data_IF_984389084751
#
_entry.id   IF_984389084751
#
_cell.length_a   1.000
_cell.length_b   1.000
_cell.length_c   1.000
_cell.angle_alpha   90.00
_cell.angle_beta   90.00
_cell.angle_gamma   90.00
#
_symmetry.space_group_name_H-M   'P 1'
#
loop_
_entity.id
_entity.type
_entity.pdbx_description
1 polymer ?
#
# COMPACT_ATOMS: atom_id res chain seq x y z
N UNK A 1 21.69 27.80 7.44
CA UNK A 1 20.10 27.26 6.93
C UNK A 1 20.19 27.29 5.68
N UNK A 2 20.50 25.83 5.36
CA UNK A 2 20.65 25.80 4.26
C UNK A 2 19.25 25.02 3.57
N UNK A 3 18.44 25.83 2.61
CA UNK A 3 17.33 25.48 1.98
C UNK A 3 18.22 24.09 0.57
N UNK A 4 17.13 23.25 1.14
CA UNK A 4 17.78 22.00 0.05
C UNK A 4 16.67 22.34 -1.01
N UNK A 5 17.63 23.34 -2.10
CA UNK A 5 17.08 22.69 -3.56
C UNK A 5 16.87 21.49 -4.24
N UNK A 6 15.58 20.88 -4.21
CA UNK A 6 15.25 19.35 -4.98
C UNK A 6 14.10 18.95 -4.28
N UNK A 7 13.30 19.67 -3.75
CA UNK A 7 11.80 19.34 -3.45
C UNK A 7 11.24 20.07 -4.20
N UNK A 8 9.75 20.14 -5.28
CA UNK A 8 9.06 21.02 -5.04
C UNK A 8 8.01 21.25 -4.57
N UNK A 9 7.77 21.06 -3.16
CA UNK A 9 6.95 21.11 -1.86
C UNK A 9 7.14 21.99 -0.68
N UNK A 10 5.87 22.48 -0.83
CA UNK A 10 5.92 24.14 -0.04
C UNK A 10 6.93 25.23 0.20
N UNK A 11 7.33 25.27 -1.43
CA UNK A 11 7.99 26.66 -1.45
C UNK A 11 6.68 27.59 -1.49
N UNK A 12 7.47 28.94 -0.30
CA UNK A 12 6.41 29.96 -0.01
C UNK A 12 5.98 30.66 -1.19
N UNK A 13 4.97 30.86 -1.16
CA UNK A 13 4.57 32.12 -3.01
C UNK A 13 5.10 33.67 -2.11
N UNK A 14 6.15 33.80 -2.32
CA UNK A 14 6.90 35.08 -1.68
C UNK A 14 7.99 35.48 -2.15
N UNK A 15 7.45 35.98 -2.94
CA UNK A 15 8.55 36.61 -3.97
C UNK A 15 10.28 36.96 -3.45
N UNK A 16 10.49 35.81 -3.18
CA UNK A 16 12.20 36.10 -2.09
C UNK A 16 13.37 36.63 -3.05
N UNK A 17 13.52 37.84 -3.00
CA UNK A 17 14.68 38.37 -3.76
C UNK A 17 15.58 37.74 -3.04
N UNK A 18 16.33 37.31 -3.57
CA UNK A 18 17.82 36.51 -3.37
C UNK A 18 18.62 37.79 -3.43
N UNK A 19 19.83 37.60 -2.40
CA UNK A 19 20.30 38.89 -2.21
C UNK A 19 21.67 38.13 -3.51
N UNK A 20 22.52 38.90 -3.98
CA UNK A 20 23.40 38.96 -4.97
C UNK A 20 24.20 37.57 -3.92
N UNK A 21 24.91 37.88 -3.03
CA UNK A 21 25.26 36.64 -1.96
C UNK A 21 24.57 35.36 -2.57
N UNK A 22 23.37 35.40 -2.29
CA UNK A 22 22.97 34.09 -1.99
C UNK A 22 22.91 33.60 -3.56
N UNK A 23 22.52 34.43 -4.69
CA UNK A 23 22.66 34.29 -5.72
C UNK A 23 23.93 33.52 -6.65
N UNK A 24 25.31 34.20 -5.89
CA UNK A 24 26.81 33.50 -5.97
C UNK A 24 26.96 32.25 -5.12
N UNK A 25 26.31 32.06 -4.07
CA UNK A 25 26.62 30.44 -3.17
C UNK A 25 25.72 29.34 -4.27
N UNK A 26 24.63 29.95 -4.87
CA UNK A 26 23.91 29.19 -5.68
C UNK A 26 24.20 28.54 -7.19
N UNK A 27 24.80 29.22 -7.59
CA UNK A 27 25.96 29.40 -8.65
C UNK A 27 27.14 28.59 -8.25
N UNK A 28 27.49 28.85 -7.43
CA UNK A 28 28.62 27.49 -7.08
C UNK A 28 28.21 26.10 -6.52
N UNK A 29 27.26 26.27 -5.68
CA UNK A 29 26.39 24.89 -5.75
C UNK A 29 26.00 24.30 -6.98
N UNK A 30 25.49 25.25 -8.23
CA UNK A 30 25.02 24.31 -9.38
C UNK A 30 26.37 24.02 -9.96
N UNK A 31 27.93 24.51 -9.93
CA UNK A 31 28.72 24.16 -10.67
C UNK A 31 29.23 23.13 -10.40
N UNK A 32 29.20 22.96 -8.80
CA UNK A 32 29.89 21.75 -8.28
C UNK A 32 29.12 20.59 -8.53
N UNK A 33 27.70 20.89 -8.89
CA UNK A 33 27.12 19.33 -9.09
C UNK A 33 26.73 19.24 -10.70
N UNK A 34 26.90 19.83 -11.07
CA UNK A 34 27.23 20.02 -12.90
C UNK A 34 28.59 19.16 -12.46
N UNK A 35 29.30 19.55 -12.25
CA UNK A 35 30.91 18.67 -12.31
C UNK A 35 30.76 17.33 -11.90
N UNK A 36 30.24 17.59 -10.83
CA UNK A 36 29.75 15.54 -10.50
C UNK A 36 29.40 15.31 -11.52
N UNK A 37 27.92 15.61 -11.50
CA UNK A 37 26.93 15.00 -12.94
C UNK A 37 27.80 14.40 -14.40
N UNK A 38 28.70 15.29 -14.70
CA UNK A 38 29.57 15.29 -15.87
C UNK A 38 30.65 13.78 -15.28
N UNK A 39 31.28 13.94 -14.43
CA UNK A 39 32.07 13.13 -14.26
C UNK A 39 31.53 11.45 -13.95
N UNK A 40 29.99 11.34 -13.20
CA UNK A 40 29.01 10.29 -13.38
C UNK A 40 29.32 9.99 -14.97
N UNK A 41 28.49 10.99 -15.48
CA UNK A 41 28.20 10.46 -17.41
C UNK A 41 29.52 10.22 -18.04
N UNK A 42 31.17 10.44 -17.95
CA UNK A 42 31.77 10.18 -18.05
C UNK A 42 32.36 8.74 -17.80
N UNK A 43 31.70 8.08 -16.65
CA UNK A 43 32.19 6.69 -16.07
C UNK A 43 31.93 5.93 -16.52
N UNK A 44 30.05 6.70 -16.68
CA UNK A 44 29.33 5.55 -17.53
C UNK A 44 29.49 5.28 -18.52
N UNK A 45 29.48 6.22 -19.70
CA UNK A 45 30.15 6.00 -21.07
C UNK A 45 31.26 5.16 -21.09
N UNK A 46 31.99 4.63 -20.02
CA UNK A 46 33.37 4.02 -20.27
C UNK A 46 32.78 2.44 -19.62
N UNK A 47 32.00 2.63 -19.22
CA UNK A 47 31.31 1.14 -18.18
C UNK A 47 32.17 0.92 -16.99
N UNK A 48 32.80 2.03 -16.47
CA UNK A 48 33.71 2.10 -15.65
C UNK A 48 32.61 2.09 -14.04
N UNK A 49 32.65 0.42 -13.69
CA UNK A 49 31.28 0.71 -12.59
C UNK A 49 32.30 0.49 -10.97
N UNK A 50 33.38 1.10 -10.86
CA UNK A 50 34.41 1.02 -9.80
C UNK A 50 33.80 1.61 -8.66
N UNK A 51 34.67 1.18 -7.18
CA UNK A 51 34.21 2.04 -6.54
C UNK A 51 34.50 3.52 -6.29
N UNK A 52 35.14 3.90 -7.25
CA UNK A 52 35.00 5.12 -7.06
C UNK A 52 33.89 6.22 -7.88
N UNK A 53 33.32 5.29 -8.62
CA UNK A 53 31.87 5.72 -9.06
C UNK A 53 30.92 5.30 -8.35
N UNK A 54 30.88 4.37 -7.74
CA UNK A 54 30.30 3.96 -6.18
C UNK A 54 30.12 5.67 -5.18
N UNK A 55 31.21 5.87 -5.01
CA UNK A 55 31.46 6.79 -3.79
C UNK A 55 30.85 8.46 -4.41
N UNK A 56 30.83 8.37 -5.78
CA UNK A 56 30.29 9.45 -6.76
C UNK A 56 29.12 9.51 -7.07
N UNK A 57 27.99 8.57 -6.99
CA UNK A 57 27.05 8.40 -6.50
C UNK A 57 25.64 8.64 -5.21
N UNK A 58 26.98 7.98 -4.40
CA UNK A 58 27.05 8.76 -2.78
C UNK A 58 26.73 10.36 -2.41
N UNK A 59 27.82 10.75 -2.96
CA UNK A 59 27.78 12.65 -3.22
C UNK A 59 26.81 13.05 -3.87
N UNK A 60 26.36 12.79 -5.32
CA UNK A 60 25.16 12.64 -5.76
C UNK A 60 24.13 12.50 -5.38
N UNK A 61 23.64 11.46 -4.74
CA UNK A 61 22.12 11.42 -4.50
C UNK A 61 22.51 12.07 -2.75
N UNK A 62 23.13 12.46 -2.29
CA UNK A 62 23.24 13.26 -0.94
C UNK A 62 22.76 14.72 -1.10
N UNK A 63 23.39 15.38 -2.50
CA UNK A 63 22.89 16.36 -2.98
C UNK A 63 21.51 16.11 -4.00
N UNK A 64 20.80 15.67 -4.71
CA UNK A 64 19.46 14.97 -4.95
C UNK A 64 19.47 13.98 -5.27
N UNK A 65 18.14 13.03 -4.39
CA UNK A 65 18.09 12.34 -4.59
C UNK A 65 16.52 11.57 -5.52
N UNK A 66 16.14 12.79 -6.04
CA UNK A 66 15.76 12.48 -7.00
C UNK A 66 16.34 12.18 -8.03
N UNK A 67 17.61 12.21 -8.57
CA UNK A 67 18.15 11.68 -9.83
C UNK A 67 18.17 10.35 -9.82
N UNK A 68 17.59 9.94 -10.70
CA UNK A 68 17.15 8.70 -10.70
C UNK A 68 18.36 7.69 -11.46
N UNK A 69 18.96 8.49 -12.73
CA UNK A 69 20.17 7.99 -12.90
C UNK A 69 21.42 7.65 -12.45
N UNK A 70 21.25 8.62 -10.99
CA UNK A 70 22.59 7.96 -9.86
C UNK A 70 21.94 6.54 -9.27
N UNK A 71 20.77 6.62 -9.03
CA UNK A 71 20.88 5.08 -8.49
C UNK A 71 20.89 3.98 -9.24
N UNK A 72 20.43 4.10 -10.67
CA UNK A 72 20.71 2.94 -11.45
C UNK A 72 22.02 2.67 -11.79
N UNK A 73 22.99 3.98 -11.97
CA UNK A 73 24.30 3.99 -11.64
C UNK A 73 24.89 2.85 -10.24
N UNK A 74 24.63 3.04 -9.08
CA UNK A 74 24.43 2.64 -8.19
C UNK A 74 24.47 1.03 -8.17
N UNK A 75 23.00 0.81 -8.65
CA UNK A 75 22.69 -0.95 -8.34
C UNK A 75 23.94 -1.27 -9.81
N UNK A 76 24.12 -0.61 -10.49
CA UNK A 76 25.32 -1.71 -11.80
C UNK A 76 26.54 -1.63 -10.44
N UNK A 77 27.20 -0.50 -10.10
CA UNK A 77 28.05 -0.48 -9.04
C UNK A 77 28.37 -1.82 -7.84
N UNK A 78 27.05 -1.89 -7.70
CA UNK A 78 26.95 -2.99 -6.05
C UNK A 78 26.88 -4.12 -7.52
N UNK A 79 26.18 -4.55 -8.16
CA UNK A 79 25.87 -5.52 -8.93
C UNK A 79 27.04 -6.07 -9.43
N UNK A 80 27.67 -5.43 -10.16
CA UNK A 80 28.99 -5.80 -11.31
C UNK A 80 30.33 -5.82 -10.35
N UNK A 81 30.60 -5.02 -8.64
CA UNK A 81 31.92 -4.77 -7.94
C UNK A 81 31.56 -5.59 -6.65
N UNK A 82 30.76 -4.97 -5.89
CA UNK A 82 30.75 -4.84 -4.09
C UNK A 82 29.65 -6.34 -4.08
N UNK A 83 29.04 -6.53 -4.82
CA UNK A 83 28.64 -8.01 -4.10
C UNK A 83 28.88 -9.02 -5.03
N UNK A 84 29.11 -10.30 -4.03
CA UNK A 84 29.77 -11.39 -4.58
C UNK A 84 29.26 -11.98 -5.95
N UNK A 85 30.17 -12.80 -6.71
CA UNK A 85 29.92 -12.96 -7.83
C UNK A 85 28.82 -14.71 -7.73
N UNK A 86 27.40 -14.65 -8.69
CA UNK A 86 27.00 -16.09 -8.46
C UNK A 86 28.18 -17.28 -9.39
N UNK A 87 28.29 -18.05 -8.32
CA UNK A 87 28.38 -19.29 -8.99
C UNK A 87 27.60 -19.61 -10.26
N UNK A 88 27.79 -19.68 -11.24
CA UNK A 88 26.31 -20.06 -12.49
C UNK A 88 26.15 -21.85 -12.15
N UNK A 89 25.90 -21.96 -10.83
CA UNK A 89 26.12 -23.57 -11.02
C UNK A 89 23.90 -23.90 -10.80
N UNK A 90 22.94 -22.74 -11.44
CA UNK A 90 22.11 -22.86 -11.44
C UNK A 90 21.30 -22.42 -12.58
N UNK A 91 20.86 -23.24 -13.39
CA UNK A 91 20.18 -22.11 -14.62
C UNK A 91 18.93 -22.81 -14.35
N UNK A 92 17.82 -21.81 -13.80
CA UNK A 92 16.57 -21.96 -13.37
C UNK A 92 15.91 -20.97 -14.58
N UNK A 93 15.98 -21.53 -15.67
CA UNK A 93 14.95 -21.00 -16.08
C UNK A 93 13.48 -20.54 -16.08
N UNK A 94 13.42 -19.71 -15.31
CA UNK A 94 11.80 -18.82 -15.69
C UNK A 94 11.98 -17.71 -15.97
N UNK A 95 11.20 -17.56 -17.30
CA UNK A 95 11.31 -16.46 -17.47
C UNK A 95 10.31 -15.48 -17.47
N UNK A 96 11.24 -13.70 -17.04
CA UNK A 96 10.74 -12.63 -16.57
C UNK A 96 10.30 -12.72 -18.24
N UNK A 97 8.46 -12.81 -18.13
CA UNK A 97 7.62 -11.96 -19.09
C UNK A 97 7.76 -10.76 -18.85
N UNK A 98 8.13 -9.61 -18.95
CA UNK A 98 8.47 -8.27 -19.37
C UNK A 98 7.04 -8.21 -20.72
N UNK A 99 5.93 -8.10 -19.68
CA UNK A 99 5.11 -6.98 -21.12
C UNK A 99 4.71 -5.74 -20.28
N UNK A 100 5.46 -4.71 -20.76
CA UNK A 100 5.45 -3.39 -20.64
C UNK A 100 4.17 -2.79 -21.91
N UNK A 101 3.14 -2.52 -21.16
CA UNK A 101 1.99 -1.71 -22.18
C UNK A 101 1.14 -0.36 -20.91
N UNK A 102 1.69 0.33 -21.33
CA UNK A 102 1.08 1.84 -21.51
C UNK A 102 -0.40 1.29 -21.96
N UNK A 103 -1.34 1.96 -20.89
CA UNK A 103 -2.22 2.46 -21.27
C UNK A 103 -3.15 2.71 -19.63
N UNK A 104 -4.11 3.85 -19.34
CA UNK A 104 -5.04 3.90 -18.89
C UNK A 104 -6.26 3.30 -19.31
N UNK A 105 -7.31 2.83 -18.33
CA UNK A 105 -8.16 2.23 -18.89
C UNK A 105 -8.94 1.53 -17.47
N UNK A 106 -9.74 2.27 -16.45
CA UNK A 106 -10.65 1.99 -15.24
C UNK A 106 -10.96 0.18 -15.90
N UNK A 107 -11.30 -0.95 -14.90
CA UNK A 107 -11.53 -1.89 -14.60
C UNK A 107 -12.43 -2.29 -13.39
N UNK A 108 -13.50 -2.18 -13.51
CA UNK A 108 -14.27 -2.90 -12.73
C UNK A 108 -14.36 -4.47 -12.33
N UNK A 109 -14.62 -5.29 -11.67
CA UNK A 109 -15.04 -6.88 -11.37
C UNK A 109 -14.88 -7.65 -12.44
N UNK A 110 -15.05 -9.01 -11.84
CA UNK A 110 -15.07 -10.19 -12.60
C UNK A 110 -14.31 -11.13 -11.91
N UNK A 111 -15.23 -11.87 -10.81
CA UNK A 111 -14.28 -13.31 -10.07
C UNK A 111 -15.09 -14.19 -11.16
N UNK A 112 -14.12 -14.75 -11.61
CA UNK A 112 -14.21 -16.58 -12.41
C UNK A 112 -13.38 -17.34 -11.92
N UNK A 113 -13.97 -18.44 -10.88
CA UNK A 113 -14.03 -19.46 -10.30
C UNK A 113 -13.93 -20.95 -11.44
N UNK A 114 -12.90 -21.55 -11.46
CA UNK A 114 -12.62 -22.93 -11.78
C UNK A 114 -12.04 -24.02 -11.13
N UNK A 115 -12.93 -24.80 -10.37
CA UNK A 115 -12.40 -25.86 -10.04
C UNK A 115 -12.53 -27.31 -11.09
N UNK A 116 -11.65 -28.06 -11.06
CA UNK A 116 -12.07 -29.43 -10.68
C UNK A 116 -10.91 -30.49 -11.11
N UNK A 117 -10.72 -31.58 -10.58
CA UNK A 117 -9.87 -32.88 -9.90
C UNK A 117 -10.37 -33.58 -11.35
N UNK A 118 -9.12 -34.56 -11.81
CA UNK A 118 -9.19 -35.91 -12.22
C UNK A 118 -8.24 -36.53 -12.16
N UNK A 119 -7.37 -37.81 -11.85
CA UNK A 119 -7.05 -38.66 -12.44
C UNK A 119 -5.71 -39.12 -13.23
N UNK A 120 -4.67 -39.85 -12.57
CA UNK A 120 -3.46 -40.51 -13.51
C UNK A 120 -3.90 -41.43 -14.06
N UNK A 121 -3.37 -42.25 -15.58
CA UNK A 121 -2.98 -43.40 -14.93
C UNK A 121 -1.30 -43.32 -15.77
N UNK A 122 -0.92 -45.06 -15.81
CA UNK A 122 0.32 -44.82 -15.67
C UNK A 122 1.23 -45.26 -16.60
N UNK A 123 2.67 -45.05 -16.71
CA UNK A 123 3.39 -46.26 -17.69
C UNK A 123 4.47 -45.73 -18.42
N UNK A 124 5.60 -45.69 -18.55
CA UNK A 124 6.48 -46.45 -19.45
C UNK A 124 7.73 -46.24 -19.10
N UNK A 125 8.53 -47.60 -18.92
CA UNK A 125 10.30 -47.65 -18.22
C UNK A 125 10.94 -48.02 -19.23
N UNK A 126 11.94 -46.93 -19.49
CA UNK A 126 13.42 -48.17 -19.39
C UNK A 126 14.38 -47.09 -19.43
N UNK A 127 16.04 -47.60 -18.91
CA UNK A 127 16.50 -48.69 -18.56
C UNK A 127 17.48 -48.15 -18.25
N UNK A 128 18.45 -49.52 -17.36
CA UNK A 128 19.78 -49.58 -16.41
C UNK A 128 20.64 -49.68 -17.77
N UNK A 129 21.95 -48.98 -17.71
CA UNK A 129 23.08 -49.27 -18.18
C UNK A 129 23.87 -49.66 -16.75
N UNK A 130 24.25 -50.80 -16.40
CA UNK A 130 25.70 -50.32 -15.49
C UNK A 130 26.81 -50.42 -16.26
N UNK A 131 27.55 -49.97 -15.33
CA UNK A 131 28.96 -50.45 -15.34
C UNK A 131 29.77 -50.24 -14.03
N UNK A 132 30.34 -51.42 -13.65
CA UNK A 132 30.68 -51.72 -12.21
C UNK A 132 32.57 -50.93 -12.52
N UNK A 133 33.21 -50.68 -11.44
CA UNK A 133 34.83 -50.39 -11.36
C UNK A 133 34.94 -50.19 -10.38
N UNK A 134 36.09 -50.95 -9.36
CA UNK A 134 36.40 -51.01 -8.17
C UNK A 134 37.92 -50.15 -8.00
N UNK A 135 38.33 -49.78 -6.89
CA UNK A 135 39.81 -48.98 -6.23
C UNK A 135 39.86 -47.51 -6.22
N UNK A 136 40.38 -46.84 -5.84
CA UNK A 136 40.97 -47.06 -4.32
C UNK A 136 40.68 -45.17 -3.57
N UNK A 137 40.65 -45.08 -2.22
CA UNK A 137 41.18 -44.74 -1.45
C UNK A 137 41.07 -42.84 -2.00
N UNK A 138 40.50 -42.34 -1.91
CA UNK A 138 40.47 -40.57 -1.33
C UNK A 138 39.43 -39.66 -0.75
N UNK A 139 38.75 -40.04 0.34
CA UNK A 139 37.97 -39.33 1.14
C UNK A 139 38.46 -37.73 1.61
N UNK A 140 39.65 -37.82 1.80
CA UNK A 140 39.67 -36.15 2.77
C UNK A 140 40.12 -35.58 2.20
N UNK A 141 40.12 -35.57 0.61
CA UNK A 141 40.83 -34.48 -0.29
C UNK A 141 39.27 -33.87 -0.50
N UNK A 142 38.39 -34.52 -1.09
CA UNK A 142 36.95 -34.45 -1.20
C UNK A 142 36.42 -34.12 -0.14
N UNK A 143 36.65 -33.98 1.17
CA UNK A 143 36.05 -33.35 2.25
C UNK A 143 36.84 -32.06 2.33
N UNK A 144 38.09 -32.10 2.49
CA UNK A 144 38.83 -30.90 2.64
C UNK A 144 38.80 -29.54 1.50
N UNK A 145 38.69 -29.68 0.59
CA UNK A 145 38.07 -29.01 -0.70
C UNK A 145 36.53 -28.59 -0.91
N UNK A 146 35.49 -29.44 -0.17
CA UNK A 146 34.16 -29.18 0.62
C UNK A 146 34.43 -28.47 1.50
N UNK A 147 35.13 -28.39 2.54
CA UNK A 147 35.17 -27.33 3.60
C UNK A 147 35.39 -26.13 3.34
N UNK A 148 36.75 -26.29 2.35
CA UNK A 148 37.36 -24.76 2.17
C UNK A 148 36.46 -24.04 1.11
N UNK A 149 34.94 -24.47 0.61
CA UNK A 149 34.33 -23.95 -0.48
C UNK A 149 32.68 -23.13 0.21
N UNK A 150 32.62 -24.35 1.54
CA UNK A 150 31.49 -23.90 2.37
C UNK A 150 32.10 -22.51 2.98
N UNK A 151 33.56 -22.73 3.50
CA UNK A 151 34.30 -21.25 3.64
C UNK A 151 33.79 -19.89 3.25
N UNK A 152 34.09 -20.27 2.25
CA UNK A 152 34.62 -19.15 1.19
C UNK A 152 32.66 -18.39 0.52
N UNK A 153 31.97 -19.36 0.66
CA UNK A 153 30.52 -18.73 0.77
C UNK A 153 30.06 -18.35 1.73
N UNK A 154 30.35 -18.85 3.02
CA UNK A 154 30.14 -18.28 4.26
C UNK A 154 31.26 -17.20 4.13
N UNK A 155 31.93 -16.78 4.03
CA UNK A 155 32.61 -15.08 3.91
C UNK A 155 31.85 -14.45 3.31
N UNK A 156 31.45 -14.93 1.52
CA UNK A 156 31.02 -14.18 0.83
C UNK A 156 29.54 -13.14 1.06
N UNK A 157 28.90 -14.32 1.47
CA UNK A 157 27.36 -14.03 2.45
C UNK A 157 27.23 -13.05 3.33
N UNK A 158 28.46 -13.31 4.48
CA UNK A 158 28.89 -12.18 5.64
C UNK A 158 29.21 -10.99 4.97
N UNK A 159 29.87 -10.69 3.75
CA UNK A 159 30.42 -9.54 2.93
C UNK A 159 28.95 -8.98 2.44
N UNK A 160 28.05 -9.94 1.92
CA UNK A 160 26.92 -9.11 1.18
C UNK A 160 26.36 -9.30 1.96
N UNK A 161 26.10 -9.45 3.25
CA UNK A 161 25.48 -9.14 4.60
C UNK A 161 25.26 -7.47 4.61
N UNK A 162 26.80 -7.20 4.53
CA UNK A 162 27.52 -5.76 5.60
C UNK A 162 26.74 -4.85 4.41
N UNK A 163 26.80 -4.99 3.16
CA UNK A 163 26.76 -4.22 1.83
C UNK A 163 25.29 -4.08 1.76
N UNK A 164 24.53 -4.84 2.09
CA UNK A 164 22.96 -4.87 2.35
C UNK A 164 22.76 -4.26 3.14
N UNK A 165 23.57 -4.14 4.62
CA UNK A 165 23.24 -3.20 5.84
C UNK A 165 23.71 -2.32 5.82
N UNK A 166 24.61 -1.62 5.11
CA UNK A 166 25.57 -0.90 4.80
C UNK A 166 24.20 0.01 3.91
N UNK A 167 23.84 -0.35 2.57
CA UNK A 167 22.66 0.72 1.48
C UNK A 167 21.54 0.89 2.30
N UNK A 168 20.95 -0.11 3.10
CA UNK A 168 19.89 0.66 3.75
C UNK A 168 20.15 1.22 5.01
N UNK A 169 21.29 1.67 5.58
CA UNK A 169 21.92 2.62 6.60
C UNK A 169 22.33 3.91 5.98
N UNK A 170 22.31 3.56 4.94
CA UNK A 170 22.87 4.98 3.69
C UNK A 170 21.42 5.24 3.36
N UNK A 171 20.34 4.67 2.61
CA UNK A 171 18.78 5.21 2.60
C UNK A 171 18.14 5.70 4.03
N UNK A 172 18.65 5.62 5.01
CA UNK A 172 17.83 6.30 5.65
C UNK A 172 17.67 7.67 6.14
N UNK A 173 18.97 8.11 6.49
CA UNK A 173 18.94 9.45 6.13
C UNK A 173 17.99 10.35 4.67
N UNK A 174 18.48 9.84 3.89
CA UNK A 174 17.52 10.60 2.51
C UNK A 174 16.11 10.19 2.73
N UNK A 175 15.45 8.97 3.38
CA UNK A 175 13.95 9.14 3.93
C UNK A 175 13.71 9.87 4.70
N UNK A 176 14.51 10.12 5.34
CA UNK A 176 13.98 10.76 6.70
C UNK A 176 13.83 12.46 6.12
N UNK A 177 14.53 13.27 5.26
CA UNK A 177 14.75 14.51 5.07
C UNK A 177 13.28 14.51 3.59
N UNK A 178 13.86 13.11 2.73
CA UNK A 178 12.67 12.95 1.29
C UNK A 178 12.08 12.17 1.31
N UNK A 179 10.87 11.83 2.53
CA UNK A 179 10.34 10.89 2.40
C UNK A 179 8.88 10.16 1.09
N UNK A 180 9.28 11.05 0.54
CA UNK A 180 8.40 11.18 -0.60
C UNK A 180 8.84 11.16 -2.16
N UNK A 181 9.81 10.97 -2.15
CA UNK A 181 10.75 10.71 -3.14
C UNK A 181 10.98 9.39 -3.43
N UNK A 182 9.69 8.79 -4.89
CA UNK A 182 9.76 7.08 -5.27
C UNK A 182 11.13 6.50 -4.91
N UNK A 183 12.07 7.36 -5.51
CA UNK A 183 13.30 6.41 -5.79
C UNK A 183 13.93 5.81 -4.96
N UNK A 184 13.84 6.43 -3.59
CA UNK A 184 14.43 6.08 -2.18
C UNK A 184 13.90 4.85 -1.77
N UNK A 185 12.54 4.76 -2.12
CA UNK A 185 11.46 3.71 -1.93
C UNK A 185 11.81 2.50 -2.56
N UNK A 186 12.11 2.79 -4.11
CA UNK A 186 12.25 2.09 -5.27
C UNK A 186 13.67 0.85 -4.94
N UNK A 187 14.76 1.69 -4.46
CA UNK A 187 16.04 1.58 -4.65
C UNK A 187 16.00 0.69 -3.43
N UNK A 188 15.51 1.08 -2.30
CA UNK A 188 15.51 0.07 -0.99
C UNK A 188 14.79 -1.11 -1.27
N UNK A 189 13.75 -1.18 -1.44
CA UNK A 189 12.92 -2.37 -2.27
C UNK A 189 13.86 -3.48 -3.34
N UNK A 190 14.79 -2.66 -4.18
CA UNK A 190 16.03 -3.12 -5.02
C UNK A 190 17.10 -4.33 -3.80
N UNK A 191 17.35 -3.36 -2.74
CA UNK A 191 18.11 -4.19 -2.07
C UNK A 191 17.84 -4.95 -1.10
N UNK A 192 16.65 -5.15 -0.55
CA UNK A 192 15.91 -5.83 0.13
C UNK A 192 15.61 -7.40 -1.27
N UNK A 193 15.34 -6.87 -2.23
CA UNK A 193 15.35 -8.50 -3.14
C UNK A 193 16.77 -9.17 -3.18
N UNK A 194 18.00 -7.87 -3.33
CA UNK A 194 19.21 -8.58 -3.57
C UNK A 194 19.54 -9.30 -2.18
N UNK A 195 19.05 -8.95 -0.72
CA UNK A 195 19.17 -9.90 0.52
C UNK A 195 18.26 -11.48 -0.02
N UNK A 196 16.99 -11.52 -0.62
CA UNK A 196 16.75 -12.85 -0.57
C UNK A 196 17.36 -13.97 -1.72
N UNK A 197 18.37 -12.69 -2.42
CA UNK A 197 18.94 -13.75 -3.89
C UNK A 197 20.36 -14.01 -3.36
N UNK A 198 20.73 -13.01 -1.95
CA UNK A 198 22.45 -12.96 -1.82
C UNK A 198 22.46 -13.70 -0.29
N UNK A 199 21.45 -13.95 0.44
CA UNK A 199 21.60 -14.22 1.58
C UNK A 199 21.05 -15.69 2.18
N UNK A 200 21.32 -16.35 3.28
CA UNK A 200 20.52 -17.28 3.99
C UNK A 200 19.18 -16.57 4.23
N UNK A 201 18.25 -17.71 4.05
CA UNK A 201 16.48 -16.83 4.07
C UNK A 201 16.29 -16.44 5.66
N UNK A 202 17.06 -17.22 6.78
CA UNK A 202 16.91 -16.36 8.23
C UNK A 202 17.01 -15.05 8.42
N UNK A 203 18.26 -14.91 7.40
CA UNK A 203 19.28 -13.68 7.64
C UNK A 203 18.20 -12.33 6.86
N UNK A 204 18.20 -12.78 5.46
CA UNK A 204 17.33 -12.14 4.68
C UNK A 204 16.03 -11.88 5.31
N UNK A 205 14.93 -12.86 5.75
CA UNK A 205 13.79 -12.57 6.45
C UNK A 205 13.69 -11.33 7.83
N UNK A 206 15.01 -11.86 8.44
CA UNK A 206 15.37 -10.82 9.34
C UNK A 206 15.48 -9.09 9.27
N UNK A 207 16.36 -8.75 7.85
CA UNK A 207 16.18 -7.70 7.73
C UNK A 207 15.21 -7.50 6.91
N UNK A 208 13.95 -7.78 6.40
CA UNK A 208 12.57 -7.55 5.89
C UNK A 208 12.07 -7.50 7.28
N UNK A 209 11.86 -8.14 7.95
CA UNK A 209 11.32 -7.89 9.75
C UNK A 209 11.60 -6.30 10.37
N UNK A 210 12.66 -5.91 9.51
CA UNK A 210 13.32 -4.72 10.51
C UNK A 210 12.24 -3.15 9.99
N UNK A 211 12.16 -3.52 8.41
CA UNK A 211 11.55 -2.57 7.87
C UNK A 211 10.00 -2.19 8.07
N UNK A 212 9.45 -3.36 9.17
CA UNK A 212 8.22 -3.03 9.40
C UNK A 212 8.67 -1.69 10.74
N UNK A 213 9.90 -1.64 11.22
CA UNK A 213 10.22 -0.71 12.28
C UNK A 213 10.06 0.59 11.26
N UNK A 214 10.98 0.67 10.39
CA UNK A 214 11.15 1.30 9.68
C UNK A 214 9.69 2.66 8.96
N UNK A 215 8.92 1.41 8.55
CA UNK A 215 7.32 2.06 7.87
C UNK A 215 7.05 2.44 9.43
N UNK A 216 6.88 2.11 10.42
CA UNK A 216 6.51 2.56 11.55
C UNK A 216 6.91 3.86 12.28
N UNK A 217 8.28 4.07 11.79
CA UNK A 217 8.90 5.46 12.61
C UNK A 217 8.28 6.44 10.82
N UNK A 218 8.45 6.29 9.71
CA UNK A 218 8.23 6.98 8.96
C UNK A 218 6.50 7.37 9.15
N UNK A 219 5.57 6.53 9.12
CA UNK A 219 4.17 6.78 9.57
C UNK A 219 3.90 7.46 10.63
N UNK A 220 4.84 7.61 11.62
CA UNK A 220 4.97 8.27 13.12
C UNK A 220 4.73 9.72 12.43
N UNK A 221 6.04 9.47 11.99
CA UNK A 221 6.55 11.17 11.25
C UNK A 221 5.12 11.92 10.21
N UNK A 222 4.59 11.26 9.49
CA UNK A 222 3.74 11.21 8.67
C UNK A 222 2.60 10.58 7.83
N UNK A 223 1.27 10.05 9.01
CA UNK A 223 0.81 9.29 9.14
C UNK A 223 0.01 8.91 7.72
N UNK A 224 0.15 9.65 6.66
CA UNK A 224 -0.71 9.99 5.56
C UNK A 224 0.16 10.00 4.00
N UNK A 225 1.24 9.41 4.51
CA UNK A 225 2.31 8.80 3.44
C UNK A 225 2.25 7.80 2.73
N UNK A 226 1.37 8.00 1.59
CA UNK A 226 1.03 6.89 0.97
C UNK A 226 2.39 5.78 0.21
N UNK A 227 3.82 6.75 0.48
CA UNK A 227 4.69 5.56 0.15
C UNK A 227 5.04 4.76 1.19
N UNK A 228 5.39 5.20 2.36
CA UNK A 228 5.32 4.40 3.46
C UNK A 228 4.41 3.35 4.04
N UNK A 229 3.14 4.09 3.55
CA UNK A 229 1.83 2.52 3.39
C UNK A 229 2.00 0.95 2.55
N UNK A 230 2.28 2.19 1.24
CA UNK A 230 2.59 1.03 0.08
C UNK A 230 3.50 0.11 0.09
N UNK A 231 5.04 0.33 0.57
CA UNK A 231 5.88 0.21 1.18
C UNK A 231 5.91 -0.98 1.93
N UNK A 232 5.12 -0.69 3.39
CA UNK A 232 4.72 -1.49 4.51
C UNK A 232 3.65 -2.46 3.81
N UNK A 233 2.88 -2.44 2.65
CA UNK A 233 2.48 -3.70 2.46
C UNK A 233 3.17 -4.58 1.31
N UNK A 234 4.28 -4.11 0.85
CA UNK A 234 5.04 -4.47 -0.21
C UNK A 234 6.08 -5.81 1.07
N UNK A 235 6.49 -4.63 1.85
CA UNK A 235 7.43 -5.59 2.84
C UNK A 235 6.28 -6.72 3.53
N UNK A 236 5.14 -6.58 3.78
CA UNK A 236 4.16 -7.86 4.46
C UNK A 236 4.11 -8.83 3.78
N UNK A 237 3.72 -8.34 2.39
CA UNK A 237 3.71 -9.17 1.04
C UNK A 237 4.48 -10.68 1.12
N UNK A 238 5.77 -9.69 1.24
CA UNK A 238 7.34 -10.83 0.82
C UNK A 238 7.52 -11.62 2.29
N UNK A 239 7.52 -10.84 3.32
CA UNK A 239 7.35 -11.48 4.63
C UNK A 239 6.51 -12.54 5.07
N UNK A 240 5.50 -12.78 3.59
CA UNK A 240 4.22 -13.70 4.19
C UNK A 240 4.64 -14.62 3.36
N UNK A 241 5.61 -14.33 2.05
CA UNK A 241 5.87 -14.94 0.86
C UNK A 241 6.18 -16.49 1.37
N UNK A 242 6.60 -17.53 0.48
CA UNK A 242 7.21 -18.60 0.59
C UNK A 242 8.55 -18.68 0.72
N UNK A 243 9.34 -17.86 -0.14
CA UNK A 243 10.52 -17.46 -0.44
C UNK A 243 11.26 -16.97 0.67
N UNK A 244 10.34 -16.59 1.75
CA UNK A 244 10.93 -16.32 3.45
C UNK A 244 10.61 -17.09 3.75
N UNK A 245 9.43 -18.65 3.91
CA UNK A 245 9.27 -18.93 4.63
C UNK A 245 8.12 -18.56 5.78
N UNK A 246 7.72 -17.24 4.75
CA UNK A 246 6.56 -16.74 5.65
C UNK A 246 5.31 -17.15 6.37
N UNK A 247 4.96 -16.74 7.16
CA UNK A 247 3.57 -16.69 8.09
C UNK A 247 2.33 -16.09 7.78
N UNK A 248 0.88 -15.85 7.73
CA UNK A 248 0.30 -14.36 7.34
C UNK A 248 0.44 -13.80 8.74
N UNK A 249 0.68 -12.57 8.67
CA UNK A 249 0.65 -11.55 9.25
C UNK A 249 -0.58 -10.48 9.92
N UNK A 250 -1.96 -10.84 8.70
CA UNK A 250 -2.71 -10.32 8.76
C UNK A 250 -3.43 -9.65 10.14
N UNK A 251 -3.25 -10.45 11.51
CA UNK A 251 -3.59 -9.95 12.48
C UNK A 251 -2.82 -9.09 12.56
N UNK A 252 -1.43 -9.15 13.02
CA UNK A 252 -0.39 -8.17 13.51
C UNK A 252 -1.08 -6.54 12.39
N UNK A 253 -1.33 -7.25 11.34
CA UNK A 253 -1.22 -5.51 10.76
C UNK A 253 -2.58 -5.52 10.82
N UNK A 254 -3.93 -5.67 11.11
CA UNK A 254 -4.85 -5.47 11.58
C UNK A 254 -5.32 -4.44 13.35
N UNK A 255 -4.39 -5.64 13.71
CA UNK A 255 -3.32 -4.96 14.98
C UNK A 255 -2.81 -3.41 15.08
N UNK A 256 -1.91 -3.20 13.62
CA UNK A 256 -1.36 -2.15 13.89
C UNK A 256 -2.39 -1.15 12.90
N UNK A 257 -3.48 -1.34 12.47
CA UNK A 257 -4.32 -0.50 12.12
C UNK A 257 -5.18 0.05 12.98
N UNK A 258 -5.44 -0.51 14.23
CA UNK A 258 -5.95 -0.42 14.84
C UNK A 258 -5.12 1.17 15.92
N UNK A 259 -4.04 0.37 16.64
CA UNK A 259 -3.04 1.30 16.90
C UNK A 259 -3.13 3.10 16.26
N UNK A 260 -2.77 2.71 14.85
CA UNK A 260 -2.75 4.05 14.39
C UNK A 260 -4.09 4.92 13.94
N UNK A 261 -5.21 4.14 13.88
CA UNK A 261 -6.49 4.87 14.71
C UNK A 261 -6.63 5.50 15.38
N UNK A 262 -6.57 4.80 16.48
CA UNK A 262 -6.45 5.36 17.88
C UNK A 262 -5.89 6.78 17.93
N UNK A 263 -4.48 6.50 17.59
CA UNK A 263 -3.55 7.59 17.46
C UNK A 263 -3.93 8.80 16.96
N UNK A 264 -4.75 8.57 15.73
CA UNK A 264 -5.79 9.62 15.40
C UNK A 264 -6.46 9.24 14.28
N UNK A 265 -7.87 9.66 14.35
CA UNK A 265 -8.93 9.15 14.07
C UNK A 265 -9.10 9.97 12.57
N UNK A 266 -8.18 10.86 11.97
CA UNK A 266 -8.54 11.75 11.01
C UNK A 266 -7.41 10.72 10.19
N UNK A 267 -7.13 9.59 10.65
CA UNK A 267 -6.03 8.82 9.42
C UNK A 267 -6.83 8.15 8.45
N UNK A 268 -7.15 8.52 7.40
CA UNK A 268 -7.66 7.93 6.62
C UNK A 268 -6.83 6.70 5.90
N UNK A 269 -5.72 6.82 5.70
CA UNK A 269 -4.80 5.72 5.54
C UNK A 269 -4.30 4.60 6.21
N UNK A 270 -5.19 4.71 7.43
CA UNK A 270 -5.14 3.31 8.31
C UNK A 270 -6.72 2.75 8.22
N UNK A 271 -7.68 3.95 7.85
CA UNK A 271 -9.40 2.99 7.96
C UNK A 271 -9.38 2.31 6.76
N UNK A 272 -8.55 2.80 5.63
CA UNK A 272 -8.70 2.24 4.25
C UNK A 272 -7.98 0.93 4.60
N UNK A 273 -6.35 0.71 5.04
CA UNK A 273 -5.88 0.02 5.35
C UNK A 273 -6.18 -1.35 5.83
N UNK A 274 -7.04 -0.59 6.96
CA UNK A 274 -8.10 -2.01 7.77
C UNK A 274 -9.20 -2.34 7.01
N UNK A 275 -10.06 -1.59 5.98
CA UNK A 275 -11.00 -2.21 5.08
C UNK A 275 -10.45 -2.98 4.56
N UNK A 276 -9.51 -3.10 3.83
CA UNK A 276 -8.87 -3.53 3.03
C UNK A 276 -8.43 -5.56 3.78
N UNK A 277 -7.98 -5.25 5.36
CA UNK A 277 -7.75 -6.69 5.39
C UNK A 277 -8.81 -7.48 6.04
N UNK A 278 -9.80 -6.66 6.49
CA UNK A 278 -11.29 -7.62 7.07
C UNK A 278 -11.44 -8.74 6.31
N UNK A 279 -11.64 -8.67 4.84
CA UNK A 279 -11.97 -10.08 4.35
C UNK A 279 -11.36 -10.93 4.49
N UNK A 280 -9.82 -10.81 4.04
CA UNK A 280 -8.88 -11.65 4.54
C UNK A 280 -8.91 -12.04 6.03
N UNK A 281 -9.05 -11.47 6.78
CA UNK A 281 -8.80 -11.56 8.63
C UNK A 281 -9.93 -12.36 8.60
N UNK A 282 -11.31 -12.46 7.87
CA UNK A 282 -12.61 -13.14 9.01
C UNK A 282 -12.22 -14.59 7.61
N UNK A 283 -11.54 -14.75 6.93
CA UNK A 283 -11.55 -15.91 5.90
C UNK A 283 -10.36 -16.48 6.29
N UNK A 284 -9.40 -15.95 6.58
CA UNK A 284 -7.96 -17.13 7.79
C UNK A 284 -8.48 -17.51 8.84
N UNK A 285 -9.47 -16.32 9.50
CA UNK A 285 -9.97 -16.87 10.78
C UNK A 285 -10.24 -18.45 11.01
N UNK A 286 -11.65 -18.53 9.48
CA UNK A 286 -12.57 -19.25 9.20
C UNK A 286 -13.65 -19.11 10.15
N UNK A 287 -14.04 -17.54 10.19
CA UNK A 287 -14.97 -17.37 10.70
C UNK A 287 -16.48 -17.32 10.21
N UNK A 288 -17.31 -17.80 11.43
CA UNK A 288 -19.10 -18.41 10.95
C UNK A 288 -19.31 -17.30 11.30
N UNK A 289 -21.05 -17.26 10.68
CA UNK A 289 -21.99 -16.58 10.20
C UNK A 289 -21.72 -15.14 11.46
N UNK A 290 -22.17 -16.54 13.17
CA UNK A 290 -22.19 -15.59 14.22
C UNK A 290 -21.15 -14.43 14.39
N UNK A 291 -20.09 -15.16 14.70
CA UNK A 291 -18.57 -14.10 14.58
C UNK A 291 -18.84 -13.07 13.48
N UNK A 292 -18.72 -13.15 12.09
CA UNK A 292 -19.14 -12.05 11.17
C UNK A 292 -19.67 -10.98 11.28
N UNK A 293 -21.37 -11.43 11.98
CA UNK A 293 -21.88 -10.98 12.43
C UNK A 293 -21.62 -9.80 14.06
N UNK A 294 -21.23 -10.78 14.78
CA UNK A 294 -20.45 -9.87 15.80
C UNK A 294 -19.61 -8.98 15.72
N UNK A 295 -18.54 -9.28 14.52
CA UNK A 295 -17.16 -8.44 14.01
C UNK A 295 -17.79 -7.18 13.37
N UNK A 296 -19.23 -7.52 12.66
CA UNK A 296 -19.99 -5.89 11.99
C UNK A 296 -20.11 -5.44 12.77
N UNK A 297 -21.11 -5.49 14.25
CA UNK A 297 -21.11 -4.84 15.37
C UNK A 297 -20.32 -4.06 15.63
N UNK A 298 -19.15 -4.74 16.08
CA UNK A 298 -17.72 -4.25 16.97
C UNK A 298 -17.89 -3.16 15.98
N UNK A 299 -17.49 -3.54 14.64
CA UNK A 299 -16.88 -2.09 13.81
C UNK A 299 -18.09 -0.84 13.43
N UNK A 300 -18.92 -1.43 13.25
CA UNK A 300 -20.12 -0.06 13.36
C UNK A 300 -20.22 0.39 14.99
N UNK A 301 -20.09 0.31 15.87
CA UNK A 301 -19.95 0.43 17.11
C UNK A 301 -18.50 1.48 17.28
N UNK A 302 -17.49 0.77 17.00
CA UNK A 302 -16.64 1.62 16.35
C UNK A 302 -16.66 3.27 15.81
N UNK A 303 -16.94 3.07 14.55
CA UNK A 303 -17.09 3.95 13.54
C UNK A 303 -18.00 5.28 13.75
N UNK A 304 -19.14 4.56 14.79
CA UNK A 304 -20.04 5.56 15.45
C UNK A 304 -19.87 6.44 16.54
N UNK A 305 -19.23 5.90 17.56
CA UNK A 305 -18.24 6.18 18.48
C UNK A 305 -16.90 7.10 18.40
N UNK A 306 -16.50 7.24 16.95
CA UNK A 306 -15.75 7.95 16.16
C UNK A 306 -16.21 9.26 15.94
N UNK A 307 -17.69 9.12 14.95
CA UNK A 307 -18.88 10.00 14.34
C UNK A 307 -19.19 11.19 15.48
N UNK A 308 -19.28 10.30 16.74
CA UNK A 308 -19.57 11.32 17.70
C UNK A 308 -19.12 12.26 18.11
N UNK A 309 -17.44 12.35 18.10
CA UNK A 309 -16.54 13.01 18.30
C UNK A 309 -15.93 13.51 17.08
N UNK A 310 -15.83 13.80 15.50
CA UNK A 310 -15.33 13.74 15.08
C UNK A 310 -16.58 13.87 13.47
N UNK A 311 -17.73 14.35 12.98
CA UNK A 311 -18.31 14.25 12.65
C UNK A 311 -17.99 14.73 11.15
N UNK A 312 -17.33 15.96 11.12
CA UNK A 312 -16.61 16.75 10.10
C UNK A 312 -15.58 15.92 9.45
N UNK A 313 -14.81 14.90 9.71
CA UNK A 313 -13.94 13.95 9.09
C UNK A 313 -14.69 12.62 8.58
N UNK A 314 -14.14 13.54 6.84
CA UNK A 314 -14.83 12.44 5.84
C UNK A 314 -13.90 11.08 5.53
N UNK A 315 -12.95 10.82 6.65
CA UNK A 315 -12.40 9.58 6.69
C UNK A 315 -13.20 8.94 7.53
N UNK A 316 -13.86 9.20 8.30
CA UNK A 316 -15.08 8.47 8.87
C UNK A 316 -15.70 7.87 8.27
N UNK A 317 -16.58 9.06 7.47
CA UNK A 317 -18.14 8.65 6.71
C UNK A 317 -17.34 8.01 5.72
N UNK A 318 -16.27 7.46 4.99
CA UNK A 318 -15.54 6.89 4.11
C UNK A 318 -15.62 5.44 4.65
N UNK A 319 -15.32 5.39 5.79
CA UNK A 319 -15.16 3.94 6.37
C UNK A 319 -16.48 3.85 7.27
N UNK A 320 -17.30 4.91 7.38
CA UNK A 320 -18.69 3.84 8.03
C UNK A 320 -19.65 3.59 6.39
N UNK A 321 -19.41 4.10 5.36
CA UNK A 321 -19.95 3.99 4.20
C UNK A 321 -19.37 2.76 4.05
N UNK A 322 -18.02 1.88 3.67
CA UNK A 322 -17.65 0.69 3.49
C UNK A 322 -18.43 -0.27 4.26
N UNK A 323 -18.46 0.33 5.57
CA UNK A 323 -19.71 -0.85 6.74
C UNK A 323 -20.53 -0.89 6.11
N UNK A 324 -21.44 0.09 5.65
CA UNK A 324 -22.95 -0.02 5.06
C UNK A 324 -23.18 -0.47 3.50
N UNK A 325 -21.84 -0.53 2.85
CA UNK A 325 -21.85 -1.24 1.58
C UNK A 325 -21.22 -2.78 1.43
N UNK A 326 -21.23 -3.13 2.68
CA UNK A 326 -20.77 -4.38 3.33
C UNK A 326 -22.07 -5.34 3.43
N UNK A 327 -23.44 -4.46 4.04
CA UNK A 327 -24.57 -4.56 4.45
C UNK A 327 -25.78 -4.37 2.95
N UNK A 328 -25.12 -3.49 2.39
CA UNK A 328 -26.12 -3.48 1.40
C UNK A 328 -26.30 -3.57 0.00
N UNK A 329 -24.72 -3.98 -0.51
CA UNK A 329 -23.91 -4.85 -1.56
C UNK A 329 -25.09 -6.25 -2.25
N UNK A 330 -25.24 -6.23 -2.93
CA UNK A 330 -26.28 -7.89 -3.15
C UNK A 330 -25.62 -9.06 -3.33
N UNK A 331 -26.08 -9.81 -2.91
CA UNK A 331 -25.29 -11.09 -2.48
C UNK A 331 -24.98 -11.80 -4.47
N UNK A 332 -23.16 -11.78 -3.45
CA UNK A 332 -22.32 -12.39 -4.61
C UNK A 332 -21.09 -12.02 -4.55
N UNK A 333 -21.06 -10.60 -3.83
CA UNK A 333 -20.03 -10.45 -3.71
C UNK A 333 -19.38 -10.52 -2.73
N UNK A 334 -17.89 -10.57 -1.81
CA UNK A 334 -17.21 -10.88 -0.62
C UNK A 334 -17.59 -9.84 0.40
N UNK A 335 -18.51 -10.15 1.26
CA UNK A 335 -18.89 -8.62 1.98
C UNK A 335 -18.49 -9.22 3.89
N UNK A 336 -18.15 -9.06 4.34
CA UNK A 336 -18.38 -8.94 6.14
C UNK A 336 -19.39 -10.23 6.29
N UNK A 337 -20.68 -10.04 6.25
CA UNK A 337 -21.41 -10.73 6.36
C UNK A 337 -22.73 -11.45 5.05
N UNK A 338 -22.01 -12.12 4.65
CA UNK A 338 -22.66 -12.95 3.87
C UNK A 338 -23.82 -13.54 3.85
N UNK A 339 -24.19 -14.02 5.07
CA UNK A 339 -25.35 -14.70 4.79
C UNK A 339 -26.66 -13.75 5.59
N UNK A 340 -26.55 -12.34 5.69
CA UNK A 340 -27.76 -11.50 6.22
C UNK A 340 -28.80 -11.67 5.22
N UNK A 341 -29.95 -12.16 5.70
CA UNK A 341 -31.17 -11.80 5.29
C UNK A 341 -31.68 -10.32 4.96
N UNK A 342 -32.43 -9.75 3.79
CA UNK A 342 -33.07 -8.89 3.28
C UNK A 342 -33.37 -7.86 4.92
N UNK A 343 -33.95 -8.74 5.01
CA UNK A 343 -35.19 -8.02 6.69
C UNK A 343 -34.11 -7.81 7.62
N UNK A 344 -32.76 -8.68 7.86
CA UNK A 344 -31.86 -8.26 8.81
C UNK A 344 -31.02 -7.14 8.32
N UNK A 345 -30.65 -6.87 6.87
CA UNK A 345 -30.13 -5.49 6.30
C UNK A 345 -30.89 -4.61 6.55
N UNK A 346 -32.40 -4.61 6.12
CA UNK A 346 -33.20 -3.59 6.35
C UNK A 346 -32.64 -2.46 7.66
N UNK A 347 -33.09 -3.57 9.09
CA UNK A 347 -32.80 -3.53 10.51
C UNK A 347 -31.46 -2.63 10.59
N UNK A 348 -30.65 -3.27 10.21
CA UNK A 348 -28.95 -2.78 10.23
C UNK A 348 -29.39 -1.19 9.04
N UNK A 349 -29.41 -1.24 8.51
CA UNK A 349 -29.91 0.13 7.75
C UNK A 349 -30.57 0.79 8.24
N UNK A 350 -31.68 1.00 8.37
CA UNK A 350 -32.61 1.10 9.52
C UNK A 350 -32.22 2.24 10.37
N UNK A 351 -31.59 1.11 11.30
CA UNK A 351 -30.36 1.66 13.02
C UNK A 351 -29.49 2.55 12.25
N UNK A 352 -28.95 2.35 11.31
CA UNK A 352 -27.33 3.66 11.20
C UNK A 352 -28.38 4.93 10.88
N UNK A 353 -29.56 4.61 9.93
CA UNK A 353 -30.73 6.17 9.88
C UNK A 353 -30.82 6.39 10.94
N UNK A 354 -31.75 6.04 11.69
CA UNK A 354 -31.79 6.56 13.43
C UNK A 354 -30.72 7.21 13.82
N UNK A 355 -29.69 6.68 14.33
CA UNK A 355 -28.26 7.28 14.69
C UNK A 355 -27.88 7.79 14.13
N UNK A 356 -27.91 8.38 12.47
CA UNK A 356 -27.04 9.31 12.02
C UNK A 356 -28.32 10.53 11.86
N UNK A 357 -29.45 10.50 12.34
CA UNK A 357 -30.58 11.39 12.52
C UNK A 357 -30.58 11.76 13.60
N UNK A 358 -30.40 11.18 15.04
CA UNK A 358 -29.43 11.79 16.23
C UNK A 358 -28.41 12.31 16.12
N UNK A 359 -27.56 12.04 15.40
CA UNK A 359 -26.03 12.76 15.10
C UNK A 359 -26.60 13.84 14.29
N UNK A 360 -27.80 14.49 14.25
CA UNK A 360 -27.97 15.73 13.59
C UNK A 360 -28.47 16.95 14.26
N UNK A 361 -28.98 16.06 15.55
CA UNK A 361 -29.49 16.94 16.46
C UNK A 361 -28.90 17.65 16.99
N UNK A 362 -27.52 17.34 16.91
CA UNK A 362 -26.35 18.44 17.59
C UNK A 362 -25.21 18.78 16.10
N UNK A 363 -25.65 18.35 15.01
CA UNK A 363 -24.75 18.93 13.79
C UNK A 363 -25.01 19.50 13.00
N UNK A 364 -25.91 20.53 12.62
CA UNK A 364 -26.88 21.01 11.62
C UNK A 364 -25.78 21.28 10.42
N UNK A 365 -24.60 21.81 10.43
CA UNK A 365 -23.55 22.43 9.43
C UNK A 365 -22.98 21.79 9.28
N UNK A 366 -22.75 19.80 9.48
CA UNK A 366 -22.62 18.95 8.85
C UNK A 366 -22.61 18.11 7.73
N UNK A 367 -22.30 18.46 6.70
CA UNK A 367 -22.77 18.07 5.19
C UNK A 367 -22.89 16.90 4.74
N UNK A 368 -21.87 16.26 5.47
CA UNK A 368 -21.45 15.02 5.48
C UNK A 368 -22.46 13.84 5.95
N UNK A 369 -23.14 14.54 7.02
CA UNK A 369 -24.62 13.35 7.69
C UNK A 369 -25.83 13.86 6.71
N UNK A 370 -25.79 14.78 5.97
CA UNK A 370 -27.01 14.62 4.97
C UNK A 370 -26.45 14.06 3.63
N UNK A 371 -25.48 13.90 3.55
CA UNK A 371 -24.76 13.01 2.07
C UNK A 371 -25.21 11.66 2.63
N UNK A 372 -25.06 11.53 3.93
CA UNK A 372 -25.31 9.66 4.42
C UNK A 372 -26.96 9.36 4.64
N UNK A 373 -27.70 10.32 5.05
CA UNK A 373 -28.83 10.16 5.41
C UNK A 373 -29.58 10.05 4.21
N UNK A 374 -29.45 10.98 2.91
CA UNK A 374 -29.76 10.77 1.64
C UNK A 374 -29.69 9.34 1.04
N UNK A 375 -28.01 9.34 1.11
CA UNK A 375 -27.55 7.63 0.20
C UNK A 375 -28.23 6.56 1.12
N UNK A 376 -27.90 6.36 2.52
CA UNK A 376 -29.09 5.67 3.39
C UNK A 376 -30.50 5.33 3.21
N UNK A 377 -30.98 6.08 2.95
CA UNK A 377 -32.46 6.17 3.11
C UNK A 377 -33.16 5.54 1.76
N UNK A 378 -32.14 6.13 0.64
CA UNK A 378 -32.85 5.64 -0.76
C UNK A 378 -32.04 3.94 -0.87
N UNK A 379 -31.26 3.52 -0.29
CA UNK A 379 -30.43 2.34 -0.21
C UNK A 379 -31.71 1.41 0.43
N UNK A 380 -31.80 2.08 1.74
CA UNK A 380 -33.65 1.12 2.35
C UNK A 380 -34.20 0.73 1.81
N UNK A 381 -34.96 2.05 0.61
CA UNK A 381 -35.71 1.84 -0.42
C UNK A 381 -35.78 0.47 -1.17
N UNK A 382 -33.76 0.64 -1.87
CA UNK A 382 -33.80 0.08 -2.85
C UNK A 382 -34.05 -1.45 -2.39
N UNK A 383 -33.39 -1.74 -1.17
CA UNK A 383 -33.46 -2.82 -0.28
C UNK A 383 -34.87 -3.43 -0.22
N UNK A 384 -35.54 -2.68 -0.04
CA UNK A 384 -37.17 -3.30 0.28
C UNK A 384 -37.79 -3.01 -0.80
N UNK A 385 -36.83 -2.88 -2.55
CA UNK A 385 -37.95 -2.83 -3.31
C UNK A 385 -39.39 -2.15 -3.59
N UNK A 386 -38.95 -0.66 -2.68
CA UNK A 386 -40.00 -0.08 -2.56
C UNK A 386 -40.01 1.53 -3.00
N UNK A 387 -40.56 2.29 -3.30
CA UNK A 387 -40.68 4.17 -3.60
C UNK A 387 -40.37 4.24 -1.92
N UNK A 388 -39.67 5.98 -2.05
CA UNK A 388 -39.32 6.63 -0.40
C UNK A 388 -40.92 6.56 -0.66
N UNK A 389 -41.55 6.77 0.86
CA UNK A 389 -42.81 6.88 1.57
C UNK A 389 -42.85 8.56 1.35
N UNK A 390 -43.91 9.30 2.33
CA UNK A 390 -44.43 10.76 1.80
C UNK A 390 -43.55 11.16 2.99
N UNK A 391 -42.82 10.98 4.29
CA UNK A 391 -42.10 11.38 5.23
C UNK A 391 -40.47 11.21 4.64
N UNK A 392 -40.70 10.35 4.21
CA UNK A 392 -39.10 9.80 3.55
C UNK A 392 -38.81 10.88 2.39
N UNK A 393 -39.86 11.14 1.39
CA UNK A 393 -39.97 11.81 0.18
C UNK A 393 -39.53 13.00 0.85
N UNK A 394 -40.52 13.40 1.58
CA UNK A 394 -40.09 15.60 2.35
C UNK A 394 -38.44 15.35 3.07
N UNK A 395 -38.25 14.11 3.56
CA UNK A 395 -36.72 14.45 4.16
C UNK A 395 -35.67 14.43 3.55
N UNK A 396 -36.10 13.47 2.12
CA UNK A 396 -34.80 13.43 1.21
C UNK A 396 -34.76 15.31 0.68
N UNK A 397 -36.06 15.67 0.65
CA UNK A 397 -36.08 17.05 -0.61
C UNK A 397 -35.56 17.94 0.77
N UNK A 398 -35.73 18.09 1.87
CA UNK A 398 -35.35 19.12 3.16
C UNK A 398 -34.01 18.67 2.46
N UNK A 399 -33.21 17.05 3.33
CA UNK A 399 -31.77 17.03 3.23
C UNK A 399 -31.18 17.88 1.95
N UNK A 400 -31.70 17.74 0.30
CA UNK A 400 -31.11 17.84 -0.47
C UNK A 400 -31.09 19.48 -0.20
N UNK A 401 -31.67 20.17 -0.09
CA UNK A 401 -32.37 21.64 0.25
C UNK A 401 -30.55 22.09 0.66
N UNK A 402 -30.58 21.30 1.79
CA UNK A 402 -29.19 21.36 3.27
C UNK A 402 -28.14 21.39 2.48
N UNK A 403 -27.57 19.98 1.23
CA UNK A 403 -26.62 19.93 0.62
C UNK A 403 -26.33 21.27 0.22
N UNK A 404 -27.66 21.33 -0.89
CA UNK A 404 -27.11 23.12 -1.80
C UNK A 404 -26.91 24.21 -0.83
N UNK A 405 -27.31 24.20 0.29
CA UNK A 405 -26.36 24.97 1.08
C UNK A 405 -25.20 24.93 1.58
N UNK A 406 -24.31 23.93 1.90
CA UNK A 406 -23.14 23.73 2.83
C UNK A 406 -22.30 22.94 2.05
N UNK A 407 -22.52 22.64 0.62
CA UNK A 407 -22.09 22.49 -0.22
C UNK A 407 -21.88 22.92 -2.05
N UNK A 408 -21.89 24.33 -2.22
CA UNK A 408 -22.30 25.25 -3.30
C UNK A 408 -21.43 24.09 -4.46
N UNK A 409 -20.02 23.91 -4.22
CA UNK A 409 -19.17 23.95 -5.29
C UNK A 409 -19.88 22.09 -5.57
N UNK A 410 -20.46 21.34 -5.16
CA UNK A 410 -20.97 19.92 -5.86
C UNK A 410 -22.89 20.20 -6.58
N UNK A 411 -22.64 22.03 -6.03
CA UNK A 411 -24.16 22.17 -6.77
C UNK A 411 -25.13 21.17 -8.07
N UNK A 412 -23.98 21.16 -9.12
CA UNK A 412 -25.18 20.05 -10.27
C UNK A 412 -25.03 18.51 -9.39
N UNK A 413 -24.52 17.98 -8.73
CA UNK A 413 -24.18 16.22 -8.23
C UNK A 413 -25.81 16.51 -7.59
N UNK A 414 -26.38 17.51 -6.80
CA UNK A 414 -27.45 17.64 -5.28
C UNK A 414 -29.00 17.90 -6.55
N UNK A 415 -28.26 18.76 -7.69
CA UNK A 415 -29.31 19.30 -9.00
C UNK A 415 -29.82 17.68 -9.75
N UNK A 416 -28.71 16.83 -10.19
CA UNK A 416 -28.67 15.71 -10.48
C UNK A 416 -30.00 14.46 -9.83
N UNK A 417 -28.97 14.42 -8.97
CA UNK A 417 -29.59 13.68 -7.94
C UNK A 417 -31.46 14.03 -7.34
N UNK A 418 -31.76 15.38 -7.30
CA UNK A 418 -33.35 15.76 -6.97
C UNK A 418 -34.18 15.39 -8.74
N UNK A 419 -33.30 15.15 -9.69
CA UNK A 419 -34.11 14.49 -11.19
C UNK A 419 -33.97 13.26 -10.93
N UNK A 420 -33.05 12.75 -10.74
CA UNK A 420 -32.86 11.61 -10.88
C UNK A 420 -34.07 10.41 -9.80
N UNK A 421 -33.91 11.49 -8.57
CA UNK A 421 -35.85 10.54 -7.91
C UNK A 421 -36.77 11.16 -8.21
N UNK A 422 -36.73 12.03 -8.95
CA UNK A 422 -38.57 13.01 -9.10
C UNK A 422 -38.40 13.69 -7.89
N UNK A 423 -37.58 13.62 -6.84
CA UNK A 423 -36.97 14.88 -5.57
C UNK A 423 -38.23 16.55 -5.62
N UNK A 424 -39.17 16.14 -6.75
CA UNK A 424 -39.93 17.38 -7.13
C UNK A 424 -40.69 17.86 -5.36
N UNK A 425 -40.84 19.34 -5.20
CA UNK A 425 -41.71 20.24 -4.27
C UNK A 425 -43.03 19.89 -4.92
N UNK A 426 -43.93 19.12 -4.20
CA UNK A 426 -45.37 19.55 -4.84
C UNK A 426 -46.00 20.65 -4.64
N UNK A 427 -45.95 21.71 -5.30
CA UNK A 427 -46.89 22.57 -5.26
C UNK A 427 -47.91 22.44 -4.59
N UNK A 428 -47.97 23.35 -3.39
CA UNK A 428 -49.65 22.80 -3.27
C UNK A 428 -50.43 23.06 -3.95
N UNK A 429 -51.35 22.57 -3.88
CA UNK A 429 -52.52 22.44 -4.76
C UNK A 429 -53.50 23.86 -4.89
N UNK A 430 -53.44 24.56 -6.58
CA UNK A 430 -54.36 25.30 -6.53
C UNK A 430 -55.76 24.68 -6.01
N UNK A 431 -56.29 24.83 -5.48
CA UNK A 431 -58.28 25.01 -5.71
C UNK A 431 -58.59 25.50 -6.65
N UNK A 432 -59.33 24.57 -7.01
CA UNK A 432 -60.21 24.97 -9.05
C UNK A 432 -61.39 25.65 -8.37
#
# INVERSE_FOLDING_TARGET
MADQGGSQHGIARTSRTRTPAQKQADLERIQQYRALEAHLRTAVSSSNYSRETFDLTTKLLRLNPEYYTAWNVRRRTLTFGLFSRRSDGCSCSRGCSSSSRSGTTTMSFGASSCSCSTRTPPGRGCRRTGRSGTTADAPVAQEEEKDEEEEEEEAAQKKDLETVKSELAFTFPLLLESPKCYWIWSYRLWILDQSILLLPVADAKKIWQEELGLTSKMLSKDRRNFHAWGYRRHVVGQLESDELGGESLVESEFGYTDRMIRADLSNFSAWHSRSTLIPRLLDERGAGEKEREDFLKTELNLIREALDVGPEDQSLWYYHQFLVDNIVSPVGRPTIVPTLTVDERVVYLTNEITNIKDLLEDYEDVKLIYEALLEYTLGLCQLEERKPEEDERQDLIDWVKKLKELDPMRMGRWVDLKRDYGLTELLPGGRG
#
